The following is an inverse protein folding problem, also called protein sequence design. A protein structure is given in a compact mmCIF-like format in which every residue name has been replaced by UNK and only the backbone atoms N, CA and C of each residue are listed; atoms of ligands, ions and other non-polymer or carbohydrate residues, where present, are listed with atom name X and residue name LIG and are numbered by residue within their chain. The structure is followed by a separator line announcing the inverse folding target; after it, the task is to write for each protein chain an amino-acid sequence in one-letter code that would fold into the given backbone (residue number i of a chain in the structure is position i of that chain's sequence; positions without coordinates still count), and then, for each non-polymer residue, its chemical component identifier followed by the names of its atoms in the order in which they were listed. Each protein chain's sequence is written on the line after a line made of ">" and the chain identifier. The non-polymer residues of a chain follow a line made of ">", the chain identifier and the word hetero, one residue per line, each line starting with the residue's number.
data_IF_305969028137
#
_entry.id   IF_305969028137
#
_cell.length_a   1.000
_cell.length_b   1.000
_cell.length_c   1.000
_cell.angle_alpha   90.00
_cell.angle_beta   90.00
_cell.angle_gamma   90.00
#
_symmetry.space_group_name_H-M   'P 1'
#
loop_
_entity.id
_entity.type
_entity.pdbx_description
1 polymer ?
#
# COMPACT_ATOMS: atom_id res chain seq x y z
N UNK A 1 -10.53 -24.37 -8.69
CA UNK A 1 -11.10 -23.97 -10.23
C UNK A 1 -10.23 -22.49 -10.24
N UNK A 2 -9.31 -23.13 -11.53
CA UNK A 2 -7.93 -22.64 -11.79
C UNK A 2 -8.55 -21.39 -12.90
N UNK A 3 -8.44 -19.88 -13.28
CA UNK A 3 -8.77 -18.90 -13.94
C UNK A 3 -8.66 -19.40 -15.22
N UNK A 4 -7.32 -19.97 -15.58
CA UNK A 4 -7.26 -20.26 -17.06
C UNK A 4 -8.39 -21.06 -17.58
N UNK A 5 -9.38 -21.85 -16.88
CA UNK A 5 -10.89 -22.84 -17.59
C UNK A 5 -11.57 -21.87 -18.00
N UNK A 6 -11.81 -20.92 -17.18
CA UNK A 6 -13.21 -19.79 -17.80
C UNK A 6 -12.87 -19.26 -18.93
N UNK A 7 -11.84 -18.73 -19.20
CA UNK A 7 -11.64 -17.54 -20.41
C UNK A 7 -11.22 -18.33 -22.11
N UNK A 8 -10.39 -19.41 -21.73
CA UNK A 8 -10.79 -20.46 -23.42
C UNK A 8 -11.74 -21.70 -23.82
N UNK A 9 -12.50 -22.06 -22.93
CA UNK A 9 -13.50 -22.41 -23.26
C UNK A 9 -14.00 -23.39 -24.76
N UNK A 10 -12.69 -24.49 -24.60
CA UNK A 10 -12.21 -25.35 -26.07
C UNK A 10 -11.27 -26.72 -25.56
N UNK A 11 -11.98 -27.55 -25.82
CA UNK A 11 -11.41 -29.13 -25.29
C UNK A 11 -10.00 -28.68 -26.81
N UNK A 12 -8.75 -28.62 -26.03
CA UNK A 12 -7.42 -28.73 -27.41
C UNK A 12 -7.23 -30.18 -27.39
N UNK A 13 -7.72 -30.76 -28.89
CA UNK A 13 -7.40 -32.12 -28.90
C UNK A 13 -6.06 -31.82 -29.93
N UNK A 14 -4.92 -31.63 -29.28
CA UNK A 14 -3.45 -31.90 -29.27
C UNK A 14 -2.95 -33.32 -29.26
N UNK A 15 -3.19 -34.17 -31.06
CA UNK A 15 -2.30 -35.13 -31.11
C UNK A 15 -0.90 -35.38 -30.36
N UNK A 16 -0.86 -35.28 -29.05
CA UNK A 16 0.39 -35.83 -28.38
C UNK A 16 1.30 -37.24 -27.91
N UNK A 17 1.80 -37.47 -29.60
CA UNK A 17 2.81 -38.38 -29.49
C UNK A 17 3.88 -38.48 -30.01
N UNK A 18 4.94 -38.31 -28.76
CA UNK A 18 6.62 -38.44 -29.64
C UNK A 18 7.69 -38.15 -29.39
N UNK A 19 7.83 -36.41 -28.89
CA UNK A 19 8.95 -35.66 -29.03
C UNK A 19 8.83 -35.12 -27.75
N UNK A 20 7.97 -34.73 -26.70
CA UNK A 20 7.57 -34.46 -25.65
C UNK A 20 8.74 -34.41 -24.23
N UNK A 21 8.91 -35.74 -24.51
CA UNK A 21 9.39 -36.11 -22.84
C UNK A 21 11.08 -34.86 -22.54
N UNK A 22 11.69 -34.75 -23.66
CA UNK A 22 12.95 -33.84 -23.48
C UNK A 22 13.13 -32.29 -23.60
N UNK A 23 11.67 -31.48 -24.26
CA UNK A 23 11.62 -30.15 -24.15
C UNK A 23 10.57 -30.15 -23.15
N UNK A 24 9.12 -31.23 -22.64
CA UNK A 24 9.11 -31.15 -21.32
C UNK A 24 9.61 -30.96 -20.13
N UNK A 25 10.59 -31.61 -20.05
CA UNK A 25 11.62 -31.26 -19.10
C UNK A 25 12.70 -30.33 -19.06
N UNK A 26 13.10 -29.78 -20.22
CA UNK A 26 13.57 -28.25 -20.20
C UNK A 26 12.45 -27.36 -19.72
N UNK A 27 11.53 -27.55 -20.52
CA UNK A 27 10.27 -26.60 -20.07
C UNK A 27 10.12 -26.52 -18.45
N UNK A 28 9.83 -27.80 -17.70
CA UNK A 28 9.54 -27.59 -16.36
C UNK A 28 10.79 -27.54 -15.83
N UNK A 29 12.34 -27.08 -15.91
CA UNK A 29 13.75 -26.99 -15.59
C UNK A 29 13.28 -25.24 -15.29
N UNK A 30 13.33 -24.64 -16.81
CA UNK A 30 12.79 -23.26 -16.74
C UNK A 30 11.77 -22.48 -15.90
N UNK A 31 10.68 -23.40 -15.62
CA UNK A 31 9.27 -23.00 -15.06
C UNK A 31 9.81 -22.80 -13.26
N UNK A 32 10.83 -24.23 -12.86
CA UNK A 32 11.25 -23.98 -11.30
C UNK A 32 12.60 -23.02 -11.52
N UNK A 33 13.34 -22.29 -12.03
CA UNK A 33 14.09 -21.39 -12.57
C UNK A 33 13.06 -20.02 -12.48
N UNK A 34 12.42 -20.15 -12.81
CA UNK A 34 11.20 -18.58 -12.50
C UNK A 34 10.60 -18.61 -11.31
N UNK A 35 9.62 -19.70 -11.33
CA UNK A 35 9.65 -19.65 -9.46
C UNK A 35 10.30 -18.81 -8.39
N UNK A 36 11.63 -19.69 -8.79
CA UNK A 36 12.97 -19.59 -7.82
C UNK A 36 13.28 -17.76 -7.74
N UNK A 37 13.53 -17.25 -8.74
CA UNK A 37 13.46 -15.83 -9.49
C UNK A 37 12.55 -15.00 -8.74
N UNK A 38 11.05 -15.25 -8.85
CA UNK A 38 9.69 -14.95 -8.68
C UNK A 38 9.95 -14.49 -7.11
N UNK A 39 10.20 -15.50 -6.25
CA UNK A 39 10.50 -15.94 -4.51
C UNK A 39 11.07 -14.69 -4.20
N UNK A 40 12.10 -15.19 -5.05
CA UNK A 40 13.81 -13.95 -4.39
C UNK A 40 13.45 -12.55 -4.51
N UNK A 41 12.83 -12.45 -5.75
CA UNK A 41 12.20 -10.91 -5.91
C UNK A 41 11.00 -10.34 -4.70
N UNK A 42 10.20 -11.44 -4.49
CA UNK A 42 9.28 -11.41 -3.83
C UNK A 42 10.03 -10.87 -2.32
N UNK A 43 10.81 -11.81 -1.82
CA UNK A 43 11.04 -11.70 -0.10
C UNK A 43 12.47 -10.14 -0.93
N UNK A 44 13.24 -10.19 -1.80
CA UNK A 44 13.88 -8.58 -1.62
C UNK A 44 12.97 -7.85 -1.53
N UNK A 45 11.74 -7.94 -2.39
CA UNK A 45 11.10 -6.58 -2.19
C UNK A 45 10.44 -6.26 -0.78
N UNK A 46 10.23 -7.81 -0.46
CA UNK A 46 9.41 -7.54 1.20
C UNK A 46 10.31 -6.44 2.23
N UNK A 47 11.92 -7.31 2.12
CA UNK A 47 13.00 -7.18 3.00
C UNK A 47 13.02 -5.13 2.63
N UNK A 48 13.05 -4.78 1.29
CA UNK A 48 13.42 -3.86 1.21
C UNK A 48 12.45 -2.63 1.85
N UNK A 49 10.68 -3.06 2.01
CA UNK A 49 9.87 -2.65 1.81
C UNK A 49 9.68 -2.25 3.62
N UNK A 50 10.02 -3.29 4.34
CA UNK A 50 10.55 -3.18 5.87
C UNK A 50 11.98 -2.41 6.20
N UNK A 51 13.04 -2.32 5.40
CA UNK A 51 13.66 -1.55 5.71
C UNK A 51 13.29 -0.06 5.56
N UNK A 52 12.96 0.51 4.60
CA UNK A 52 12.05 1.73 3.93
C UNK A 52 11.27 1.95 5.10
N UNK A 53 10.26 1.44 6.17
CA UNK A 53 9.61 1.51 6.59
C UNK A 53 9.91 2.16 8.05
N UNK A 54 11.20 0.47 8.65
CA UNK A 54 11.97 0.99 9.57
C UNK A 54 12.59 2.31 9.86
N UNK A 55 13.23 3.21 8.83
CA UNK A 55 13.81 4.35 8.69
C UNK A 55 12.73 5.37 8.70
N UNK A 56 11.78 5.33 7.67
CA UNK A 56 10.48 6.08 7.90
C UNK A 56 10.11 6.50 9.23
N UNK A 57 9.29 5.36 10.07
CA UNK A 57 9.14 5.19 11.06
C UNK A 57 10.18 5.75 12.56
N UNK A 58 11.66 5.58 12.57
CA UNK A 58 12.38 6.40 13.28
C UNK A 58 12.71 7.57 13.07
N UNK A 59 12.42 8.37 11.82
CA UNK A 59 12.32 9.74 11.76
C UNK A 59 11.13 10.68 11.95
N UNK A 60 9.65 9.57 12.65
CA UNK A 60 8.72 10.25 13.19
C UNK A 60 9.09 10.41 14.01
N UNK A 61 9.25 12.32 14.63
CA UNK A 61 9.34 12.73 15.52
C UNK A 61 7.90 12.72 16.01
N UNK A 62 7.66 12.10 17.50
CA UNK A 62 6.41 12.10 18.20
C UNK A 62 6.23 13.35 18.91
N UNK A 63 4.85 14.10 18.20
CA UNK A 63 4.78 15.44 19.17
C UNK A 63 3.23 14.42 20.06
N UNK A 64 3.75 14.49 21.75
CA UNK A 64 2.51 14.62 22.31
C UNK A 64 1.79 16.25 22.19
N UNK A 65 0.36 16.16 22.49
CA UNK A 65 -0.45 17.01 22.27
C UNK A 65 -0.98 17.42 23.65
N UNK A 66 -1.11 18.32 23.71
CA UNK A 66 -2.30 18.81 25.23
C UNK A 66 -3.31 19.51 24.91
N UNK A 67 -4.54 19.11 25.57
CA UNK A 67 -5.84 19.74 25.86
C UNK A 67 -5.48 21.39 25.66
N UNK A 68 -6.47 22.18 24.99
CA UNK A 68 -6.34 23.65 24.45
C UNK A 68 -5.18 24.18 23.37
N UNK A 69 -4.63 23.26 23.18
CA UNK A 69 -3.63 23.34 22.07
C UNK A 69 -4.37 23.93 20.75
N UNK A 70 -3.86 24.61 20.09
CA UNK A 70 -4.19 25.06 18.54
C UNK A 70 -3.17 24.26 17.45
N UNK A 71 -3.73 23.31 17.05
CA UNK A 71 -3.56 22.65 15.82
C UNK A 71 -4.07 22.55 13.90
N UNK A 72 -3.16 22.57 13.37
CA UNK A 72 -3.72 22.73 11.81
C UNK A 72 -4.12 20.99 11.19
N UNK A 73 -5.00 21.10 10.90
CA UNK A 73 -5.43 19.94 10.20
C UNK A 73 -5.23 19.42 9.09
N UNK A 74 -4.33 18.47 8.49
CA UNK A 74 -3.69 18.09 7.54
C UNK A 74 -4.79 17.12 6.76
N UNK A 75 -5.42 18.11 5.28
CA UNK A 75 -6.19 17.60 4.82
C UNK A 75 -5.67 17.11 3.44
N UNK A 76 -5.68 15.50 2.99
CA UNK A 76 -4.92 14.63 2.37
C UNK A 76 -5.74 14.70 0.82
N UNK A 77 -7.19 15.36 1.02
CA UNK A 77 -7.37 14.94 -0.52
C UNK A 77 -7.08 16.19 -0.95
N UNK A 78 -6.30 15.79 -2.07
CA UNK A 78 -5.34 16.42 -3.30
C UNK A 78 -6.63 17.31 -3.73
N UNK A 79 -6.19 19.25 -4.35
CA UNK A 79 -6.75 19.78 -5.10
C UNK A 79 -6.08 20.03 -6.10
N UNK A 80 -6.85 20.25 -7.35
CA UNK A 80 -6.16 21.02 -8.49
C UNK A 80 -5.98 22.94 -8.32
N UNK A 81 -4.88 23.17 -7.94
CA UNK A 81 -4.70 24.83 -7.78
C UNK A 81 -4.02 24.96 -8.84
N UNK A 82 -3.90 26.09 -9.60
CA UNK A 82 -3.26 26.11 -10.50
C UNK A 82 -2.46 25.27 -11.10
N UNK A 83 -3.48 23.87 -11.71
CA UNK A 83 -2.82 22.97 -12.73
C UNK A 83 -1.85 22.40 -11.89
N UNK A 84 -1.83 22.34 -10.15
CA UNK A 84 -1.22 21.14 -9.91
C UNK A 84 -1.81 20.53 -8.65
N UNK A 85 -1.29 19.62 -8.18
CA UNK A 85 -1.64 19.08 -7.04
C UNK A 85 -1.54 18.92 -5.89
N UNK A 86 -1.56 19.79 -4.91
CA UNK A 86 -1.68 20.08 -3.18
C UNK A 86 -2.71 19.36 -2.50
N UNK A 87 -1.92 18.87 -1.19
CA UNK A 87 -2.43 18.78 -0.15
C UNK A 87 -2.67 20.31 0.49
N UNK A 88 -3.38 20.27 1.62
CA UNK A 88 -4.22 21.57 1.93
C UNK A 88 -3.27 21.35 3.66
N UNK A 89 -2.87 22.48 4.50
CA UNK A 89 -3.57 22.25 6.01
C UNK A 89 -4.62 23.48 5.88
N UNK A 90 -5.27 23.18 6.88
CA UNK A 90 -7.02 23.81 6.75
C UNK A 90 -6.79 24.15 8.45
N UNK A 91 -7.45 25.45 8.49
CA UNK A 91 -7.71 25.94 10.26
C UNK A 91 -6.60 25.93 11.37
N UNK A 92 -6.89 26.65 12.41
CA UNK A 92 -6.24 26.61 13.59
C UNK A 92 -7.76 26.03 13.93
N UNK A 93 -7.87 24.78 15.05
CA UNK A 93 -8.72 24.09 15.71
C UNK A 93 -7.80 23.80 16.83
N UNK A 94 -8.87 23.68 17.85
CA UNK A 94 -8.31 23.62 19.42
C UNK A 94 -8.52 22.14 19.84
N UNK A 95 -7.45 21.64 20.16
CA UNK A 95 -7.98 20.11 20.87
C UNK A 95 -8.61 20.35 22.28
N UNK A 96 -9.55 19.03 22.13
CA UNK A 96 -10.64 19.07 23.44
C UNK A 96 -10.57 18.16 23.98
N UNK A 97 -9.78 16.64 23.51
CA UNK A 97 -9.47 15.88 24.03
C UNK A 97 -8.46 14.95 23.22
N UNK A 98 -7.50 14.23 24.16
CA UNK A 98 -6.44 13.41 23.76
C UNK A 98 -7.22 12.18 24.41
N UNK A 99 -6.79 10.89 23.25
CA UNK A 99 -7.32 9.65 23.63
C UNK A 99 -5.88 8.80 23.84
N UNK A 100 -5.76 7.61 24.64
CA UNK A 100 -4.79 7.01 25.22
C UNK A 100 -3.90 6.62 24.12
N UNK A 101 -5.29 6.34 23.26
CA UNK A 101 -3.99 5.67 21.53
C UNK A 101 -3.90 6.75 20.40
N UNK A 102 -3.79 7.80 20.95
CA UNK A 102 -3.18 9.24 20.02
C UNK A 102 -4.57 9.79 19.40
N UNK A 103 -5.37 9.21 19.24
CA UNK A 103 -6.51 10.23 18.92
C UNK A 103 -7.11 11.08 19.44
N UNK A 104 -6.99 12.38 18.46
CA UNK A 104 -7.20 13.67 18.44
C UNK A 104 -8.29 14.56 18.38
N UNK A 105 -9.60 14.90 19.60
CA UNK A 105 -10.92 15.62 19.05
C UNK A 105 -10.61 17.24 18.70
N UNK A 106 -10.90 17.42 17.86
CA UNK A 106 -10.98 18.76 17.59
C UNK A 106 -12.04 19.53 17.69
N UNK A 107 -11.74 20.71 17.72
CA UNK A 107 -13.00 21.84 18.06
C UNK A 107 -12.31 23.23 17.07
N UNK A 108 -13.12 23.65 16.01
CA UNK A 108 -13.21 25.07 15.08
C UNK A 108 -13.94 25.64 15.70
N UNK A 109 -13.32 26.76 16.67
CA UNK A 109 -14.15 28.22 16.89
C UNK A 109 -14.85 29.07 16.45
N UNK A 110 -14.93 29.05 15.23
CA UNK A 110 -15.67 29.55 13.95
C UNK A 110 -17.09 29.20 14.30
N UNK A 111 -16.91 27.52 13.43
CA UNK A 111 -18.09 26.83 13.25
C UNK A 111 -18.91 26.03 14.83
N UNK A 112 -18.11 25.89 15.93
CA UNK A 112 -18.10 25.05 16.67
C UNK A 112 -18.42 23.70 16.79
N UNK A 113 -17.71 23.52 15.11
CA UNK A 113 -18.17 22.03 15.05
C UNK A 113 -17.21 20.77 15.82
N UNK A 114 -17.26 20.25 15.57
CA UNK A 114 -16.14 18.75 16.13
C UNK A 114 -16.20 17.95 15.27
N UNK A 115 -14.63 17.12 15.46
CA UNK A 115 -14.15 16.55 14.59
C UNK A 115 -13.27 15.36 15.16
#
# INVERSE_FOLDING_TARGET
>A
MSPYRIVFSKACHLPCNLVYDQAGKQTKFQLQELDELLLEAYENSRIYKQKVKHLHDQQILRKEFQVSQKVLLFNSCLKLIAGKLYSRWEGPFVIINVFPYGAVELKDEQTKSTF
#
